data_IF_031417956817
#
_entry.id   IF_031417956817
#
_cell.length_a   1.000
_cell.length_b   1.000
_cell.length_c   1.000
_cell.angle_alpha   90.00
_cell.angle_beta   90.00
_cell.angle_gamma   90.00
#
_symmetry.space_group_name_H-M   'P 1'
#
loop_
_entity.id
_entity.type
_entity.pdbx_description
1 polymer ?
#
# COMPACT_ATOMS: atom_id res chain seq x y z
N UNK A 1 -0.79 -8.84 10.18
CA UNK A 1 0.00 -8.40 9.69
C UNK A 1 0.83 -8.85 8.25
N UNK A 2 1.35 -10.12 8.98
CA UNK A 2 2.62 -10.79 8.22
C UNK A 2 1.57 -11.34 6.80
N UNK A 3 0.40 -11.87 7.20
CA UNK A 3 -0.11 -12.63 6.03
C UNK A 3 -0.70 -11.51 5.00
N UNK A 4 -1.16 -10.42 5.56
CA UNK A 4 -1.29 -9.39 4.59
C UNK A 4 -0.45 -8.93 3.77
N UNK A 5 1.10 -8.76 4.27
CA UNK A 5 2.06 -8.58 3.94
C UNK A 5 2.37 -9.70 2.72
N UNK A 6 2.51 -10.85 2.61
CA UNK A 6 2.30 -12.24 1.87
C UNK A 6 1.39 -12.16 0.68
N UNK A 7 0.59 -11.84 1.21
CA UNK A 7 -0.95 -11.71 0.33
C UNK A 7 -0.59 -10.84 -0.78
N UNK A 8 -0.50 -9.40 -0.81
CA UNK A 8 0.01 -8.58 -1.63
C UNK A 8 1.13 -8.84 -2.52
N UNK A 9 2.48 -9.12 -1.43
CA UNK A 9 3.74 -9.45 -2.26
C UNK A 9 3.54 -10.66 -3.25
N UNK A 10 2.74 -11.52 -2.89
CA UNK A 10 2.11 -12.79 -3.84
C UNK A 10 1.32 -12.49 -5.01
N UNK A 11 0.74 -11.00 -5.08
CA UNK A 11 -0.31 -10.44 -5.69
C UNK A 11 0.93 -10.10 -7.32
N UNK A 12 1.47 -9.47 -6.53
CA UNK A 12 2.28 -8.81 -7.32
C UNK A 12 2.04 -6.99 -7.68
N UNK A 13 0.68 -7.35 -8.18
CA UNK A 13 -0.16 -5.94 -8.41
C UNK A 13 -1.25 -5.94 -7.92
N UNK A 14 -1.71 -5.04 -7.25
CA UNK A 14 -2.78 -4.53 -6.30
C UNK A 14 -3.20 -3.41 -6.72
N UNK A 15 -4.73 -2.80 -6.46
CA UNK A 15 -5.62 -1.97 -7.14
C UNK A 15 -5.68 -0.94 -5.71
N UNK A 16 -5.09 0.29 -5.63
CA UNK A 16 -5.26 1.20 -4.49
C UNK A 16 -6.26 1.99 -4.40
N UNK A 17 -7.47 2.12 -3.88
CA UNK A 17 -8.54 3.17 -4.06
C UNK A 17 -8.41 4.27 -2.98
N UNK A 18 -8.53 5.54 -3.67
CA UNK A 18 -8.59 6.75 -2.73
C UNK A 18 -9.76 7.55 -2.89
N UNK A 19 -10.02 8.25 -2.49
CA UNK A 19 -11.17 9.36 -2.68
C UNK A 19 -10.75 11.47 -3.13
N UNK A 20 -11.03 11.55 -4.11
CA UNK A 20 -10.41 13.03 -4.44
C UNK A 20 -11.98 13.76 -4.22
N UNK A 21 -12.64 14.89 -3.48
CA UNK A 21 -13.52 15.71 -3.76
C UNK A 21 -14.75 15.08 -3.77
N UNK A 22 -15.02 13.42 -3.21
CA UNK A 22 -16.50 12.95 -3.41
C UNK A 22 -16.50 12.00 -4.53
N UNK A 23 -15.07 11.61 -5.17
CA UNK A 23 -14.63 10.97 -6.74
C UNK A 23 -13.89 9.71 -5.92
N UNK A 24 -14.30 8.70 -6.29
CA UNK A 24 -13.47 7.06 -6.16
C UNK A 24 -12.33 7.16 -7.06
N UNK A 25 -11.14 7.17 -6.99
CA UNK A 25 -9.73 7.07 -7.78
C UNK A 25 -9.12 6.25 -7.63
N UNK A 26 -8.93 5.09 -8.71
CA UNK A 26 -8.31 3.51 -8.08
C UNK A 26 -6.90 3.78 -9.26
N UNK A 27 -6.14 2.99 -8.89
CA UNK A 27 -4.62 2.56 -9.53
C UNK A 27 -3.84 1.57 -9.32
N UNK A 28 -3.00 0.85 -9.96
CA UNK A 28 -2.59 -0.26 -9.56
C UNK A 28 -1.12 0.41 -8.94
N UNK A 29 -1.08 -0.59 -7.90
CA UNK A 29 0.35 -0.36 -7.00
C UNK A 29 0.81 -1.74 -6.95
N UNK A 30 2.18 -1.59 -7.06
CA UNK A 30 3.23 -3.05 -6.51
C UNK A 30 4.50 -2.97 -5.78
N UNK A 31 4.28 -2.38 -4.18
CA UNK A 31 5.34 -2.38 -4.11
C UNK A 31 4.17 -2.53 -2.18
N UNK A 32 4.86 -3.26 -1.43
CA UNK A 32 4.90 -3.57 -0.07
C UNK A 32 5.99 -4.00 0.35
N UNK A 33 6.16 -3.29 1.79
CA UNK A 33 7.16 -3.42 2.82
C UNK A 33 6.81 -4.06 4.32
N UNK A 34 7.56 -4.96 5.07
CA UNK A 34 7.05 -4.55 6.38
C UNK A 34 8.70 -4.20 7.11
N UNK A 35 8.58 -2.65 7.82
CA UNK A 35 9.25 -2.14 8.37
C UNK A 35 9.12 -1.56 9.51
N UNK A 36 10.07 -1.93 10.99
CA UNK A 36 9.55 -1.44 12.19
C UNK A 36 8.27 -1.81 12.27
N UNK A 37 7.54 -3.10 12.22
CA UNK A 37 6.37 -3.55 12.86
C UNK A 37 5.30 -2.69 11.94
N UNK A 38 5.40 -2.16 10.78
CA UNK A 38 4.30 -1.52 9.69
C UNK A 38 4.58 -1.57 8.71
N UNK A 39 3.27 -2.30 7.79
CA UNK A 39 3.09 -2.28 6.21
C UNK A 39 3.03 -0.66 5.91
N UNK A 40 4.15 -1.15 4.80
CA UNK A 40 4.53 0.49 3.93
C UNK A 40 3.99 0.39 2.51
N UNK A 41 4.08 1.25 1.92
CA UNK A 41 3.65 1.43 0.40
C UNK A 41 4.26 2.31 -0.32
N UNK A 42 4.56 2.60 -1.43
CA UNK A 42 5.63 3.67 -1.93
C UNK A 42 5.01 4.14 -3.51
N UNK A 43 4.57 5.78 -3.01
CA UNK A 43 4.42 6.15 -4.43
C UNK A 43 5.60 7.64 -4.59
N UNK A 44 5.54 8.23 -5.61
CA UNK A 44 6.29 9.38 -5.76
C UNK A 44 5.23 10.62 -5.69
N UNK A 45 5.95 11.94 -5.37
CA UNK A 45 4.97 13.52 -4.86
C UNK A 45 4.38 13.95 -6.08
N UNK A 46 5.14 13.63 -7.37
CA UNK A 46 4.93 14.13 -8.53
C UNK A 46 3.02 13.11 -9.23
N UNK A 47 2.53 12.17 -8.50
CA UNK A 47 1.58 11.26 -8.96
C UNK A 47 0.47 11.93 -7.86
N UNK A 48 -0.50 11.59 -8.87
CA UNK A 48 -1.58 12.10 -8.14
C UNK A 48 -2.63 11.61 -6.95
N UNK A 49 -2.24 10.30 -6.81
CA UNK A 49 -2.14 9.53 -5.43
C UNK A 49 -1.81 10.20 -4.19
N UNK A 50 -0.37 10.76 -4.44
CA UNK A 50 0.51 11.87 -3.12
C UNK A 50 -0.50 12.85 -2.62
N UNK A 51 -0.90 13.82 -3.94
CA UNK A 51 -1.78 14.59 -3.70
C UNK A 51 -3.31 13.89 -3.03
N UNK A 52 -4.15 13.45 -3.15
CA UNK A 52 -5.40 12.40 -2.65
C UNK A 52 -5.05 11.87 -1.34
N UNK A 53 -4.38 11.69 -0.83
CA UNK A 53 -3.34 10.86 0.05
C UNK A 53 -3.05 12.09 1.02
N UNK A 54 -2.67 12.92 0.88
CA UNK A 54 -2.14 14.24 1.61
C UNK A 54 -3.40 15.28 2.00
N UNK A 55 -4.51 15.11 1.04
CA UNK A 55 -6.28 15.58 1.48
C UNK A 55 -6.96 14.93 2.29
N UNK A 56 -6.83 13.42 1.87
CA UNK A 56 -7.62 12.39 2.58
C UNK A 56 -6.71 11.01 2.52
N UNK A 57 -6.20 10.82 3.79
CA UNK A 57 -5.11 9.67 4.00
C UNK A 57 -6.18 7.89 3.92
N UNK A 58 -7.31 8.35 3.61
CA UNK A 58 -8.51 6.77 3.42
C UNK A 58 -8.72 6.25 2.56
N UNK A 59 -7.99 5.21 2.25
CA UNK A 59 -7.74 3.98 1.64
C UNK A 59 -8.31 2.63 1.58
N UNK A 60 -8.29 2.48 0.38
CA UNK A 60 -9.11 0.64 0.21
C UNK A 60 -7.80 0.04 -0.90
N UNK A 61 -7.29 -0.96 -0.45
CA UNK A 61 -7.06 -2.30 -1.41
C UNK A 61 -8.10 -3.05 -1.46
N UNK A 62 -7.55 -4.26 -2.58
CA UNK A 62 -7.89 -4.90 -3.35
C UNK A 62 -6.86 -5.44 -4.20
N UNK A 63 -6.83 -7.17 -4.19
CA UNK A 63 -6.08 -7.71 -4.49
C UNK A 63 -6.51 -9.59 -4.76
N UNK A 64 -6.07 -9.87 -5.92
CA UNK A 64 -6.94 -10.95 -6.27
C UNK A 64 -5.26 -12.18 -5.63
N UNK A 65 -5.81 -13.17 -5.13
CA UNK A 65 -4.60 -14.17 -4.75
C UNK A 65 -5.51 -15.49 -4.84
N UNK A 66 -4.96 -16.53 -5.42
CA UNK A 66 -5.42 -18.04 -5.71
C UNK A 66 -6.70 -18.00 -5.62
N UNK A 67 -7.29 -17.24 -6.64
CA UNK A 67 -9.18 -17.62 -7.16
C UNK A 67 -9.37 -16.41 -5.16
N UNK A 68 -9.15 -16.07 -4.47
CA UNK A 68 -9.85 -15.48 -3.68
C UNK A 68 -9.51 -13.85 -3.83
N UNK A 69 -10.03 -13.30 -2.82
CA UNK A 69 -9.82 -11.50 -2.90
C UNK A 69 -9.15 -10.94 -1.61
N UNK A 70 -8.41 -10.08 -1.28
CA UNK A 70 -8.24 -9.22 -0.19
C UNK A 70 -8.53 -8.39 -0.54
N UNK A 71 -9.14 -7.66 0.88
CA UNK A 71 -9.90 -5.83 0.60
C UNK A 71 -9.10 -5.10 2.14
N UNK A 72 -8.51 -4.45 1.80
CA UNK A 72 -7.65 -3.79 3.22
C UNK A 72 -8.26 -2.09 3.20
N UNK A 73 -9.36 -1.84 4.10
CA UNK A 73 -9.73 -0.46 4.53
C UNK A 73 -8.07 0.09 5.35
N UNK A 74 -7.57 0.93 5.36
CA UNK A 74 -6.78 1.41 5.87
C UNK A 74 -6.66 3.20 5.88
N UNK A 75 -5.97 3.77 6.82
CA UNK A 75 -5.25 5.30 6.92
C UNK A 75 -3.88 5.23 6.75
N UNK A 76 -3.67 5.97 5.22
CA UNK A 76 -2.37 5.82 5.41
C UNK A 76 -1.74 7.27 6.09
N UNK A 77 -0.17 7.05 6.85
CA UNK A 77 0.51 8.03 7.03
C UNK A 77 1.64 8.23 6.55
N UNK A 78 2.19 8.89 6.05
CA UNK A 78 3.65 9.28 5.24
C UNK A 78 4.70 9.19 6.25
N UNK A 79 5.83 8.29 5.89
CA UNK A 79 6.69 8.25 6.57
C UNK A 79 7.70 9.18 5.90
N UNK A 80 8.03 10.54 6.58
CA UNK A 80 9.20 11.36 6.04
C UNK A 80 10.72 10.94 6.31
N UNK A 81 11.17 10.35 7.33
CA UNK A 81 12.31 9.65 7.78
C UNK A 81 12.86 8.61 6.12
N UNK A 82 14.22 9.25 6.42
CA UNK A 82 15.68 8.63 4.95
C UNK A 82 15.22 7.30 5.03
N UNK A 83 15.40 6.80 6.44
CA UNK A 83 15.68 5.39 6.38
C UNK A 83 14.53 4.34 6.17
N UNK A 84 12.89 5.39 6.05
CA UNK A 84 12.00 4.39 5.54
C UNK A 84 12.11 4.16 4.10
N UNK A 85 12.54 5.41 3.39
CA UNK A 85 12.64 5.20 2.07
C UNK A 85 14.29 3.85 1.48
N UNK A 86 14.77 4.27 2.35
CA UNK A 86 15.98 3.17 1.96
C UNK A 86 15.36 1.73 1.99
N UNK A 87 14.85 1.49 3.04
CA UNK A 87 14.13 0.44 3.56
C UNK A 87 13.37 -0.41 2.17
N UNK A 88 12.44 0.17 1.58
CA UNK A 88 11.92 0.27 0.66
C UNK A 88 12.33 0.05 -0.81
N UNK A 89 13.46 1.04 -0.94
CA UNK A 89 14.02 0.53 -2.29
C UNK A 89 15.50 -0.37 -2.15
N UNK A 90 15.04 -1.00 -0.96
CA UNK A 90 16.06 -2.34 -0.69
C UNK A 90 15.58 -3.27 -0.88
N UNK A 91 14.00 -3.72 -0.32
CA UNK A 91 13.08 -4.43 -1.04
C UNK A 91 12.84 -4.49 -2.18
N UNK A 92 12.82 -3.59 -3.13
CA UNK A 92 12.78 -3.47 -4.44
C UNK A 92 13.62 -2.48 -4.67
N UNK A 93 15.02 -3.41 -5.31
CA UNK A 93 16.01 -2.81 -6.04
C UNK A 93 16.10 -2.14 -7.49
N UNK A 94 15.34 -3.15 -8.46
CA UNK A 94 14.84 -2.56 -9.71
C UNK A 94 13.94 -1.19 -9.68
N UNK A 95 13.41 -0.78 -8.65
CA UNK A 95 12.89 0.95 -8.58
C UNK A 95 14.00 1.48 -8.71
N UNK A 96 15.16 1.09 -8.36
CA UNK A 96 16.50 2.34 -7.73
C UNK A 96 17.00 3.22 -9.42
N UNK A 97 16.06 2.36 -10.93
CA UNK A 97 16.40 3.08 -11.86
C UNK A 97 15.70 4.29 -12.02
N UNK A 98 14.47 4.13 -10.83
CA UNK A 98 13.29 5.41 -11.28
C UNK A 98 13.14 6.27 -10.32
N UNK A 99 13.86 5.78 -8.70
CA UNK A 99 13.90 6.44 -7.48
C UNK A 99 15.23 6.21 -6.64
N UNK A 100 15.37 7.06 -6.19
CA UNK A 100 16.32 7.31 -4.96
C UNK A 100 16.09 7.87 -3.77
N UNK A 101 16.21 7.37 -2.58
CA UNK A 101 15.94 8.08 -1.30
C UNK A 101 16.23 9.73 -1.08
N UNK A 102 17.29 10.28 -1.46
CA UNK A 102 17.07 11.52 -1.77
C UNK A 102 16.69 12.31 -2.96
N UNK A 103 15.78 11.72 -4.26
CA UNK A 103 15.15 12.35 -5.27
C UNK A 103 14.49 13.54 -5.08
N UNK A 104 13.87 13.63 -3.37
CA UNK A 104 12.74 14.42 -3.16
C UNK A 104 11.59 14.28 -4.37
N UNK A 105 11.24 12.93 -4.21
CA UNK A 105 10.21 12.55 -5.46
C UNK A 105 9.56 11.39 -4.64
N UNK A 106 10.40 10.34 -3.92
CA UNK A 106 10.05 9.25 -3.23
C UNK A 106 9.00 9.36 -2.21
N UNK A 107 7.95 8.99 -2.14
CA UNK A 107 7.37 8.88 -0.73
C UNK A 107 6.83 7.52 -0.01
N UNK A 108 7.08 6.88 1.19
CA UNK A 108 7.01 5.72 1.76
C UNK A 108 5.37 6.35 2.91
N UNK A 109 4.49 5.70 2.64
CA UNK A 109 3.45 5.37 3.35
C UNK A 109 3.21 3.96 4.54
N UNK A 110 3.24 4.15 5.81
CA UNK A 110 2.30 3.38 6.31
C UNK A 110 1.20 2.95 6.34
N UNK A 111 0.25 1.71 6.62
CA UNK A 111 -0.85 1.44 6.66
C UNK A 111 -1.48 1.54 8.33
N UNK A 112 -2.40 2.16 8.85
CA UNK A 112 -2.66 2.38 10.53
C UNK A 112 -4.06 2.45 10.10
N UNK A 113 -4.46 1.43 11.52
CA UNK A 113 -5.79 1.72 11.19
C UNK A 113 -6.50 0.53 10.30
N UNK A 114 -5.91 -0.73 10.13
CA UNK A 114 -6.17 -1.53 8.82
C UNK A 114 -7.14 -2.36 9.40
N UNK A 115 -8.06 -2.77 8.03
CA UNK A 115 -9.50 -4.03 8.33
C UNK A 115 -8.96 -4.74 7.40
N UNK A 116 -8.48 -5.72 7.32
CA UNK A 116 -7.92 -6.52 6.20
C UNK A 116 -8.91 -8.00 6.02
N UNK A 117 -9.62 -8.07 4.97
CA UNK A 117 -10.87 -9.14 4.91
C UNK A 117 -10.25 -10.09 3.37
N UNK A 118 -10.04 -11.37 3.72
CA UNK A 118 -10.23 -12.17 2.99
C UNK A 118 -11.34 -12.52 2.67
N UNK A 119 -11.82 -12.84 1.16
CA UNK A 119 -13.07 -13.06 0.60
C UNK A 119 -12.83 -14.12 -0.50
N UNK A 120 -13.65 -15.11 -0.34
CA UNK A 120 -13.66 -16.29 -1.32
C UNK A 120 -15.20 -16.77 -1.70
N UNK A 121 -15.63 -17.74 -2.83
CA UNK A 121 -16.74 -17.71 -3.52
C UNK A 121 -17.36 -19.16 -2.28
N UNK A 122 -16.24 -19.96 -1.06
CA UNK A 122 -16.97 -20.95 -1.08
C UNK A 122 -17.01 -21.00 0.65
N UNK A 123 -15.96 -19.90 1.69
CA UNK A 123 -15.93 -19.55 2.93
C UNK A 123 -16.19 -18.73 3.08
N UNK A 124 -16.44 -18.33 4.65
CA UNK A 124 -16.99 -17.26 4.89
C UNK A 124 -15.99 -16.29 5.01
N UNK A 125 -15.66 -14.70 4.88
CA UNK A 125 -15.05 -13.81 4.99
C UNK A 125 -13.69 -14.50 6.44
N UNK A 126 -12.37 -14.21 6.46
CA UNK A 126 -11.53 -13.44 7.04
C UNK A 126 -11.45 -12.70 7.66
N UNK A 127 -11.26 -12.33 8.96
CA UNK A 127 -10.48 -10.84 9.17
C UNK A 127 -9.89 -11.04 10.19
N UNK A 128 -8.84 -9.85 9.74
CA UNK A 128 -7.63 -9.14 10.41
C UNK A 128 -7.45 -7.48 10.65
N UNK A 129 -7.38 -7.18 11.91
CA UNK A 129 -7.23 -5.74 12.23
C UNK A 129 -5.77 -5.88 12.76
N UNK A 130 -5.00 -4.43 12.49
CA UNK A 130 -4.17 -4.00 13.06
C UNK A 130 -3.82 -2.56 13.00
#
# INVERSE_FOLDING_TARGET
MQEVYEMLKKAGTYYLATCEEGQPRVRPFGTVNLYKGKLYIQTGKSKAVSRQLHANPKLEICAMVDGKWLRVEATAVEDVRREARVSMLEAYPELQSLYSPDDGNTEVWYLRNVTATLYSFTEPPKVARF
#
